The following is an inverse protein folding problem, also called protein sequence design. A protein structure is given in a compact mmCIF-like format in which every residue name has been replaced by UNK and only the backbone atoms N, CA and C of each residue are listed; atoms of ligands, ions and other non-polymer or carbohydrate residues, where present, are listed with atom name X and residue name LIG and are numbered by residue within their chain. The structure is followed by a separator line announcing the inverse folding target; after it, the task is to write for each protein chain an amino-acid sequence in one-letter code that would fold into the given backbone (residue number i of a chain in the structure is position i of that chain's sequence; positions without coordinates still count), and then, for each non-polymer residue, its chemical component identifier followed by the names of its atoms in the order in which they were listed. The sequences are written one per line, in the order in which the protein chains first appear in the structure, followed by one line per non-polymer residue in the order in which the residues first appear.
data_IF_033559477385
#
_entry.id   IF_033559477385
#
_cell.length_a   1.000
_cell.length_b   1.000
_cell.length_c   1.000
_cell.angle_alpha   90.00
_cell.angle_beta   90.00
_cell.angle_gamma   90.00
#
_symmetry.space_group_name_H-M   'P 1'
#
loop_
_entity.id
_entity.type
_entity.pdbx_description
1 polymer ?
#
# COMPACT_ATOMS: atom_id res chain seq x y z
N UNK A 1 15.45 -3.69 -18.27
CA UNK A 1 15.49 -4.48 -16.89
C UNK A 1 14.75 -4.43 -16.12
N UNK A 2 13.78 -5.61 -15.85
CA UNK A 2 12.52 -4.79 -14.84
C UNK A 2 13.42 -6.05 -13.91
N UNK A 3 14.09 -5.18 -12.76
CA UNK A 3 14.96 -6.11 -11.32
C UNK A 3 13.80 -6.51 -10.50
N UNK A 4 13.36 -7.77 -10.17
CA UNK A 4 12.41 -8.40 -9.06
C UNK A 4 13.21 -8.31 -7.95
N UNK A 5 12.25 -7.78 -6.54
CA UNK A 5 12.79 -7.82 -5.64
C UNK A 5 12.33 -8.59 -4.85
N UNK A 6 13.45 -9.48 -3.92
CA UNK A 6 13.08 -10.92 -3.33
C UNK A 6 12.88 -10.79 -1.86
N UNK A 7 12.41 -11.65 -1.18
CA UNK A 7 11.79 -11.37 0.63
C UNK A 7 12.79 -11.11 1.07
N UNK A 8 13.68 -10.87 0.73
CA UNK A 8 15.43 -10.70 1.85
C UNK A 8 15.96 -9.25 1.96
N UNK A 9 15.24 -8.55 0.99
CA UNK A 9 15.85 -7.35 0.75
C UNK A 9 15.27 -6.08 1.25
N UNK A 10 13.91 -6.52 2.12
CA UNK A 10 12.88 -5.28 2.89
C UNK A 10 13.56 -5.64 4.29
N UNK A 11 14.13 -4.37 4.40
CA UNK A 11 14.76 -4.01 6.01
C UNK A 11 13.54 -4.05 7.10
N UNK A 12 12.68 -3.82 7.23
CA UNK A 12 11.94 -3.36 8.02
C UNK A 12 10.90 -4.64 8.62
N UNK A 13 10.90 -5.24 9.69
CA UNK A 13 9.95 -6.27 9.98
C UNK A 13 8.20 -6.20 9.63
N UNK A 14 7.93 -4.99 9.71
CA UNK A 14 6.20 -4.62 9.48
C UNK A 14 6.12 -4.52 7.99
N UNK A 15 7.06 -4.24 6.71
CA UNK A 15 7.21 -4.35 5.95
C UNK A 15 6.93 -5.83 5.20
N UNK A 16 7.78 -7.18 6.23
CA UNK A 16 7.77 -7.97 5.60
C UNK A 16 6.39 -8.62 6.30
N UNK A 17 6.28 -8.29 7.44
CA UNK A 17 4.71 -8.59 7.90
C UNK A 17 3.78 -8.38 6.81
N UNK A 18 3.39 -7.26 6.44
CA UNK A 18 2.58 -7.08 5.66
C UNK A 18 2.34 -7.02 4.14
N UNK A 19 3.73 -8.05 3.86
CA UNK A 19 4.13 -8.20 2.52
C UNK A 19 3.39 -9.71 3.03
N UNK A 20 3.52 -10.52 3.62
CA UNK A 20 3.26 -11.63 3.59
C UNK A 20 1.48 -11.82 3.76
N UNK A 21 1.13 -10.67 4.93
CA UNK A 21 -0.59 -10.88 4.98
C UNK A 21 -1.20 -11.08 3.53
N UNK A 22 -0.34 -9.38 3.02
CA UNK A 22 -0.93 -9.46 1.36
C UNK A 22 -1.17 -10.48 0.69
N UNK A 23 -0.10 -11.27 0.71
CA UNK A 23 -0.02 -12.73 -0.19
C UNK A 23 -0.69 -13.34 0.09
N UNK A 24 -0.91 -13.56 1.80
CA UNK A 24 -2.17 -14.31 2.14
C UNK A 24 -3.50 -14.76 1.68
N UNK A 25 -4.05 -13.05 1.79
CA UNK A 25 -5.37 -13.23 1.26
C UNK A 25 -5.51 -12.30 -0.55
N UNK A 26 -4.25 -12.92 -1.21
CA UNK A 26 -4.28 -12.49 -2.71
C UNK A 26 -4.84 -14.00 -3.14
N UNK A 27 -3.99 -14.76 -2.14
CA UNK A 27 -4.63 -16.35 -2.97
C UNK A 27 -3.90 -16.38 -4.26
N UNK A 28 -4.79 -17.16 -5.27
CA UNK A 28 -3.75 -17.43 -6.64
C UNK A 28 -4.20 -15.92 -7.19
N UNK A 29 -5.20 -14.85 -6.59
CA UNK A 29 -4.99 -13.38 -7.25
C UNK A 29 -3.72 -12.45 -7.39
N UNK A 30 -3.83 -11.62 -8.47
CA UNK A 30 -2.67 -10.65 -8.39
C UNK A 30 -2.95 -9.78 -6.93
N UNK A 31 -4.54 -9.09 -6.50
CA UNK A 31 -4.79 -8.70 -5.32
C UNK A 31 -5.67 -9.10 -4.91
N UNK A 32 -5.73 -9.02 -3.25
CA UNK A 32 -6.59 -9.29 -2.44
C UNK A 32 -8.19 -8.28 -3.03
N UNK A 33 -9.51 -8.80 -2.81
CA UNK A 33 -10.47 -7.82 -2.77
C UNK A 33 -10.13 -6.72 -1.18
N UNK A 34 -10.92 -5.58 -1.62
CA UNK A 34 -11.05 -5.04 -0.11
C UNK A 34 -11.82 -5.15 0.95
N UNK A 35 -12.66 -6.44 0.46
CA UNK A 35 -13.36 -7.52 1.97
C UNK A 35 -12.79 -8.74 2.34
N UNK A 36 -11.56 -8.76 1.62
CA UNK A 36 -10.57 -9.72 2.26
C UNK A 36 -9.50 -9.48 3.33
N UNK A 37 -9.57 -7.89 3.40
CA UNK A 37 -8.50 -7.05 4.03
C UNK A 37 -9.33 -6.92 5.43
N UNK A 38 -9.11 -7.32 6.69
CA UNK A 38 -9.37 -7.62 8.18
C UNK A 38 -8.47 -6.55 8.86
N UNK A 39 -8.43 -5.75 9.23
CA UNK A 39 -7.78 -5.10 10.11
C UNK A 39 -7.32 -5.39 11.57
N UNK A 40 -8.50 -6.28 11.95
CA UNK A 40 -8.22 -7.42 12.98
C UNK A 40 -7.23 -8.55 13.05
N UNK A 41 -6.92 -8.97 12.11
CA UNK A 41 -6.28 -10.05 11.94
C UNK A 41 -4.51 -9.08 11.70
N UNK A 42 -3.78 -8.25 11.88
CA UNK A 42 -2.71 -6.96 11.66
C UNK A 42 -2.77 -5.87 12.45
N UNK A 43 -3.21 -6.02 13.85
CA UNK A 43 -2.77 -4.80 15.11
C UNK A 43 -2.07 -4.54 14.78
N UNK A 44 -0.34 -5.03 14.80
CA UNK A 44 0.86 -4.82 15.25
C UNK A 44 1.29 -3.80 13.28
N UNK A 45 0.21 -3.69 12.90
CA UNK A 45 0.40 -3.19 11.33
C UNK A 45 -0.60 -1.83 11.09
N UNK A 46 -1.76 -1.90 11.55
CA UNK A 46 -2.32 -1.04 11.95
C UNK A 46 -1.58 0.19 12.24
N UNK A 47 -1.47 1.16 12.61
CA UNK A 47 -0.41 2.30 13.20
C UNK A 47 0.19 2.30 12.19
N UNK A 48 0.77 1.46 11.35
CA UNK A 48 1.51 1.87 10.06
C UNK A 48 1.12 2.18 8.98
N UNK A 49 -0.26 1.76 8.70
CA UNK A 49 -0.71 1.66 7.60
C UNK A 49 -1.62 2.86 7.18
N UNK A 50 -1.94 2.90 5.69
CA UNK A 50 -2.96 3.82 5.35
C UNK A 50 -3.99 2.85 4.42
N UNK A 51 -5.44 2.78 4.33
CA UNK A 51 -6.39 2.46 3.40
C UNK A 51 -6.72 3.69 3.04
N UNK A 52 -7.15 3.92 1.60
CA UNK A 52 -6.97 4.33 0.53
C UNK A 52 -8.13 4.29 -0.43
N UNK A 53 -9.73 4.50 -0.12
CA UNK A 53 -10.51 4.20 -0.69
C UNK A 53 -10.45 5.13 -2.40
N UNK A 54 -10.88 4.54 -3.48
CA UNK A 54 -10.50 5.05 -4.54
C UNK A 54 -12.03 5.18 -5.33
N UNK A 55 -11.95 6.86 -5.09
CA UNK A 55 -13.60 7.30 -5.58
C UNK A 55 -13.87 7.52 -6.85
N UNK A 56 -12.68 8.18 -7.93
CA UNK A 56 -12.38 8.18 -9.29
C UNK A 56 -10.86 8.48 -9.45
N UNK A 57 -10.69 8.78 -10.71
CA UNK A 57 -9.35 8.44 -10.88
C UNK A 57 -8.85 10.25 -10.61
N UNK A 58 -7.48 10.20 -10.22
CA UNK A 58 -7.31 11.10 -9.58
C UNK A 58 -8.25 11.60 -8.07
N UNK A 59 -8.53 10.90 -7.47
CA UNK A 59 -9.38 10.95 -6.58
C UNK A 59 -9.51 10.29 -5.33
N UNK A 60 -8.93 10.34 -4.09
CA UNK A 60 -8.53 9.22 -3.74
C UNK A 60 -9.13 10.11 -1.56
N UNK A 61 -9.61 8.70 -1.04
CA UNK A 61 -10.42 9.47 0.13
C UNK A 61 -9.59 8.54 1.37
N UNK A 62 -8.63 8.94 2.09
CA UNK A 62 -8.34 8.33 3.22
C UNK A 62 -9.82 7.19 4.33
N UNK A 63 -9.22 6.39 4.57
CA UNK A 63 -10.99 5.62 4.66
C UNK A 63 -10.16 4.93 6.44
N UNK A 64 -9.25 4.54 6.35
CA UNK A 64 -8.33 4.68 7.82
C UNK A 64 -6.57 5.06 7.30
N UNK A 65 -6.20 6.17 8.65
CA UNK A 65 -5.03 6.16 8.82
C UNK A 65 -4.41 5.40 9.83
N UNK A 66 -3.58 4.82 9.77
CA UNK A 66 -2.51 4.58 11.14
C UNK A 66 -2.13 5.98 12.38
N UNK A 67 -2.04 5.77 13.84
CA UNK A 67 -1.30 6.26 14.36
C UNK A 67 0.37 6.53 13.98
N UNK A 68 0.71 6.16 13.85
CA UNK A 68 2.19 6.75 13.50
C UNK A 68 2.38 7.35 12.13
N UNK A 69 1.18 6.85 11.19
CA UNK A 69 1.42 7.87 9.91
C UNK A 69 0.47 9.00 9.68
N UNK A 70 -0.10 9.90 10.98
CA UNK A 70 -0.79 10.49 11.11
C UNK A 70 0.16 11.18 12.22
N UNK A 71 0.99 10.97 13.25
CA UNK A 71 2.04 11.75 13.62
C UNK A 71 3.25 12.09 12.77
N UNK A 72 3.42 11.65 11.95
CA UNK A 72 4.37 11.87 10.66
C UNK A 72 3.92 13.08 9.86
N UNK A 73 2.89 13.44 9.94
CA UNK A 73 2.07 14.42 9.24
C UNK A 73 1.75 15.59 10.29
N UNK A 74 2.43 15.76 12.14
CA UNK A 74 1.69 16.47 12.40
C UNK A 74 0.53 16.09 13.28
N UNK A 75 0.23 15.34 13.10
CA UNK A 75 -1.34 14.57 13.76
C UNK A 75 -2.30 15.18 13.35
N UNK A 76 -2.13 15.48 11.94
CA UNK A 76 -3.24 15.72 11.12
C UNK A 76 -4.52 14.55 10.89
N UNK A 77 -5.84 15.06 11.09
CA UNK A 77 -6.48 13.49 11.04
C UNK A 77 -7.23 13.73 9.66
N UNK A 78 -6.94 12.69 9.17
CA UNK A 78 -7.24 12.42 7.51
C UNK A 78 -8.28 11.50 7.24
N UNK A 79 -8.73 10.54 8.02
CA UNK A 79 -9.95 10.15 7.80
C UNK A 79 -11.19 10.54 7.78
N UNK A 80 -11.94 10.34 5.96
CA UNK A 80 -12.75 10.55 5.35
C UNK A 80 -12.40 11.91 4.98
N UNK A 81 -11.76 12.00 4.71
CA UNK A 81 -10.89 13.02 4.02
C UNK A 81 -10.38 12.78 2.43
N UNK A 82 -10.56 13.30 1.66
CA UNK A 82 -10.15 13.48 -0.21
C UNK A 82 -8.61 14.07 0.24
N UNK A 83 -7.49 13.14 -0.23
CA UNK A 83 -5.77 13.66 -0.30
C UNK A 83 -5.90 14.96 -0.81
N UNK A 84 -6.26 15.54 -1.75
CA UNK A 84 -6.23 16.99 -1.98
C UNK A 84 -6.79 17.97 -0.58
N UNK A 85 -7.91 17.69 0.49
CA UNK A 85 -8.41 18.38 1.11
C UNK A 85 -7.36 18.04 2.48
N UNK A 86 -6.60 17.12 2.44
CA UNK A 86 -6.03 16.36 3.83
C UNK A 86 -4.59 16.36 3.91
N UNK A 87 -3.91 16.93 2.49
CA UNK A 87 -2.45 17.34 2.17
C UNK A 87 -2.18 18.46 1.97
N UNK A 88 -1.33 19.48 2.27
CA UNK A 88 -0.62 20.26 1.72
C UNK A 88 -0.56 20.42 0.07
N UNK A 89 -0.85 21.20 -0.92
CA UNK A 89 -1.13 21.00 -2.56
C UNK A 89 -0.28 20.03 -2.78
N UNK A 90 1.53 20.70 -2.66
CA UNK A 90 2.54 20.13 -2.80
C UNK A 90 2.88 18.42 -2.84
N UNK A 91 2.26 18.08 -1.67
CA UNK A 91 2.41 17.03 -1.00
C UNK A 91 1.25 15.74 -1.74
N UNK A 92 -0.03 16.51 -1.74
CA UNK A 92 -0.91 15.87 -2.55
C UNK A 92 -0.53 15.58 -3.94
N UNK A 93 0.30 16.43 -4.91
CA UNK A 93 0.60 16.68 -6.29
C UNK A 93 1.43 15.32 -6.12
N UNK A 94 2.56 15.13 -5.20
CA UNK A 94 3.20 14.37 -4.98
C UNK A 94 2.49 12.79 -5.15
N UNK A 95 1.56 12.74 -4.33
CA UNK A 95 0.92 11.52 -3.88
C UNK A 95 -0.23 10.85 -4.53
N UNK A 96 -0.69 11.71 -5.28
CA UNK A 96 -1.59 11.42 -6.39
C UNK A 96 -1.57 10.68 -7.79
N UNK A 97 -0.20 10.87 -8.00
CA UNK A 97 0.58 10.00 -9.27
C UNK A 97 0.80 8.55 -8.68
N UNK A 98 1.39 8.77 -7.14
CA UNK A 98 1.58 7.38 -6.74
C UNK A 98 0.20 6.15 -6.61
N UNK A 99 -0.83 6.92 -6.24
CA UNK A 99 -2.08 6.18 -6.40
C UNK A 99 -2.68 5.68 -7.74
N UNK A 100 -2.29 6.74 -8.39
CA UNK A 100 -2.97 6.57 -10.01
C UNK A 100 -1.84 5.43 -10.32
N UNK A 101 -0.86 5.27 -9.73
CA UNK A 101 0.16 4.02 -10.72
C UNK A 101 -0.25 2.62 -9.79
N UNK A 102 -0.62 2.71 -8.45
CA UNK A 102 -1.19 1.87 -7.67
C UNK A 102 -2.60 1.53 -8.00
N UNK A 103 -3.37 1.94 -9.11
CA UNK A 103 -4.79 1.86 -9.49
C UNK A 103 -4.25 0.68 -11.24
N UNK A 104 -3.62 1.85 -11.58
CA UNK A 104 -3.57 1.14 -13.40
C UNK A 104 -2.80 -0.28 -13.32
N UNK A 105 -1.43 -0.02 -12.05
CA UNK A 105 -1.09 -1.36 -12.07
C UNK A 105 -1.68 -2.38 -11.35
N UNK A 106 -2.69 -2.59 -10.60
CA UNK A 106 -4.06 -3.57 -9.52
C UNK A 106 -2.79 -4.25 -8.96
N UNK A 107 -1.94 -3.15 -7.48
CA UNK A 107 -1.10 -3.40 -6.91
C UNK A 107 0.09 -4.36 -7.30
N UNK A 108 0.40 -4.18 -8.61
CA UNK A 108 1.63 -5.21 -8.42
C UNK A 108 2.81 -4.52 -8.67
N UNK A 109 2.59 -2.97 -8.06
CA UNK A 109 3.93 -2.24 -8.27
C UNK A 109 4.19 -1.56 -7.40
N UNK A 110 5.32 -1.08 -6.44
CA UNK A 110 5.54 -0.68 -5.35
C UNK A 110 6.47 0.29 -5.34
N UNK A 111 6.68 1.65 -4.32
CA UNK A 111 7.41 2.60 -4.82
C UNK A 111 8.83 2.76 -3.89
N UNK A 112 9.85 2.69 -4.50
CA UNK A 112 10.96 2.95 -3.68
C UNK A 112 12.24 3.57 -3.51
N UNK A 113 12.20 4.23 -3.04
CA UNK A 113 13.90 5.07 -3.23
C UNK A 113 13.05 6.08 -4.68
N UNK A 114 12.53 6.59 -4.93
CA UNK A 114 12.07 7.53 -6.09
C UNK A 114 11.65 6.57 -7.74
N UNK A 115 11.33 5.14 -7.55
CA UNK A 115 11.01 4.52 -8.30
C UNK A 115 10.43 3.68 -8.52
N UNK A 116 9.34 3.25 -9.18
CA UNK A 116 8.50 2.40 -9.41
C UNK A 116 8.77 0.62 -9.40
N UNK A 117 8.85 -0.24 -8.68
CA UNK A 117 9.26 -1.58 -8.96
C UNK A 117 7.90 -2.89 -8.65
N UNK A 118 7.76 -3.60 -9.87
CA UNK A 118 7.24 -4.77 -10.27
C UNK A 118 7.36 -5.73 -9.21
N UNK A 119 6.34 -5.73 -8.37
CA UNK A 119 6.56 -6.74 -7.63
C UNK A 119 5.93 -8.79 -8.08
N UNK A 120 6.99 -9.18 -8.78
CA UNK A 120 6.85 -10.43 -8.87
C UNK A 120 6.62 -11.54 -8.06
N UNK A 121 5.37 -12.49 -8.01
CA UNK A 121 5.04 -13.20 -6.75
C UNK A 121 6.43 -14.34 -7.36
N UNK A 122 6.98 -15.32 -5.76
CA UNK A 122 7.58 -15.97 -5.75
C UNK A 122 6.57 -17.33 -6.59
N UNK A 123 7.01 -17.34 -8.15
CA UNK A 123 6.32 -19.03 -8.16
C UNK A 123 6.30 -19.78 -7.55
N UNK A 124 5.99 -20.54 -6.92
CA UNK A 124 6.22 -21.75 -6.37
C UNK A 124 7.10 -22.74 -7.13
N UNK A 125 8.04 -22.84 -6.75
CA UNK A 125 8.69 -24.16 -7.18
C UNK A 125 7.53 -24.82 -7.06
N UNK A 126 7.65 -25.76 -8.09
CA UNK A 126 6.66 -26.79 -9.30
C UNK A 126 7.89 -27.85 -7.83
N UNK A 127 7.00 -28.62 -6.93
CA UNK A 127 7.06 -29.51 -6.49
C UNK A 127 6.99 -30.59 -7.92
N UNK A 128 7.53 -31.63 -7.92
CA UNK A 128 7.10 -32.73 -8.43
C UNK A 128 8.19 -33.80 -8.02
#
# INVERSE_FOLDING_TARGET
MPISVQFSELPDAHLRKALAYWQRKCGERHMPRRADIDPIEMPDLLPYIRLVDVVAPGQYRYRVVGTEVEQMHGGLKFNGRLVHEALPPALADHIVPVYDECVRARGRSFWKTGSWRRIRSASRATRA
#
